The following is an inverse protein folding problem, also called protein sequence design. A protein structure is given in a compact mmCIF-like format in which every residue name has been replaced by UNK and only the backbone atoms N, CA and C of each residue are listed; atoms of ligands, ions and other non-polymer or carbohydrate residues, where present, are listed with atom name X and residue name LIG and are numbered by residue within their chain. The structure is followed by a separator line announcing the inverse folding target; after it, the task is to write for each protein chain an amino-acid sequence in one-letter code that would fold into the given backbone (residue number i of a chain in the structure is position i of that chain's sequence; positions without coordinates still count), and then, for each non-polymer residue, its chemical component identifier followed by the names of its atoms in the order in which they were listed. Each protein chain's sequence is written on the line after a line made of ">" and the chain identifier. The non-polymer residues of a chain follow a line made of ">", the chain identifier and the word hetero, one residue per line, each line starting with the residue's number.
data_IF_047676331335
#
_entry.id   IF_047676331335
#
_cell.length_a   1.000
_cell.length_b   1.000
_cell.length_c   1.000
_cell.angle_alpha   90.00
_cell.angle_beta   90.00
_cell.angle_gamma   90.00
#
_symmetry.space_group_name_H-M   'P 1'
#
loop_
_entity.id
_entity.type
_entity.pdbx_description
1 polymer ?
#
# COMPACT_ATOMS: atom_id res chain seq x y z
N UNK A 1 -15.00 28.12 -29.16
CA UNK A 1 -14.31 28.07 -28.28
C UNK A 1 -14.18 28.06 -27.14
N UNK A 2 -15.35 28.48 -26.58
CA UNK A 2 -15.19 28.70 -25.27
C UNK A 2 -16.48 28.10 -24.72
N UNK A 3 -17.41 28.05 -25.77
CA UNK A 3 -18.84 27.02 -25.07
C UNK A 3 -18.42 25.99 -24.84
N UNK A 4 -17.57 24.93 -25.51
CA UNK A 4 -17.30 23.63 -25.76
C UNK A 4 -16.67 23.42 -24.17
N UNK A 5 -16.32 24.44 -23.71
CA UNK A 5 -15.34 24.40 -21.90
C UNK A 5 -16.35 24.51 -20.88
N UNK A 6 -17.53 24.85 -21.37
CA UNK A 6 -18.86 25.02 -20.11
C UNK A 6 -19.83 24.12 -19.82
N UNK A 7 -20.36 22.95 -20.91
CA UNK A 7 -20.58 22.02 -21.47
C UNK A 7 -19.65 20.87 -20.55
N UNK A 8 -18.17 21.07 -20.85
CA UNK A 8 -17.99 19.96 -20.15
C UNK A 8 -17.63 19.29 -19.04
N UNK A 9 -18.46 20.09 -17.56
CA UNK A 9 -18.29 20.72 -16.44
C UNK A 9 -19.60 19.78 -15.85
N UNK A 10 -20.41 19.51 -16.55
CA UNK A 10 -21.50 18.60 -15.46
C UNK A 10 -21.09 17.21 -16.43
N UNK A 11 -19.96 16.75 -16.02
CA UNK A 11 -19.55 15.04 -15.78
C UNK A 11 -20.46 14.51 -16.62
N UNK A 12 -21.36 13.65 -17.39
CA UNK A 12 -21.69 12.99 -18.64
C UNK A 12 -21.72 13.44 -19.57
N UNK A 13 -20.83 12.92 -20.44
CA UNK A 13 -20.65 13.17 -22.05
C UNK A 13 -21.78 12.16 -22.41
N UNK A 14 -22.54 12.65 -23.65
CA UNK A 14 -23.82 12.28 -23.78
C UNK A 14 -22.73 11.11 -24.95
N UNK A 15 -21.45 10.82 -25.22
CA UNK A 15 -20.80 9.93 -25.78
C UNK A 15 -20.65 8.56 -25.09
N UNK A 16 -20.49 9.16 -23.49
CA UNK A 16 -20.05 7.77 -22.97
C UNK A 16 -21.22 6.81 -22.37
N UNK A 17 -22.50 7.36 -22.60
CA UNK A 17 -23.70 6.86 -22.52
C UNK A 17 -23.86 5.94 -23.64
N UNK A 18 -24.02 6.77 -24.57
CA UNK A 18 -23.95 6.19 -26.02
C UNK A 18 -23.16 4.86 -26.02
N UNK A 19 -21.76 5.08 -26.30
CA UNK A 19 -20.77 3.85 -25.60
C UNK A 19 -21.20 2.93 -24.59
N UNK A 20 -21.52 3.44 -23.64
CA UNK A 20 -21.75 2.12 -22.99
C UNK A 20 -23.06 1.25 -23.58
N UNK A 21 -24.29 2.28 -23.81
CA UNK A 21 -25.34 1.21 -24.71
C UNK A 21 -24.95 0.25 -25.63
N UNK A 22 -24.03 0.63 -26.65
CA UNK A 22 -23.51 0.21 -27.89
C UNK A 22 -22.40 -1.03 -27.34
N UNK A 23 -21.71 -0.64 -26.44
CA UNK A 23 -20.81 -2.14 -25.58
C UNK A 23 -22.12 -3.24 -24.65
N UNK A 24 -22.93 -2.77 -24.09
CA UNK A 24 -23.94 -3.54 -23.56
C UNK A 24 -24.80 -4.30 -24.45
N UNK A 25 -24.94 -4.10 -25.65
CA UNK A 25 -25.56 -4.56 -26.72
C UNK A 25 -24.77 -5.46 -27.59
N UNK A 26 -23.84 -5.10 -28.04
CA UNK A 26 -22.65 -5.94 -28.40
C UNK A 26 -22.33 -7.41 -27.47
N UNK A 27 -22.13 -7.06 -26.73
CA UNK A 27 -22.31 -7.88 -25.27
C UNK A 27 -23.56 -8.88 -25.42
N UNK A 28 -24.78 -8.85 -25.56
CA UNK A 28 -25.88 -9.64 -25.74
C UNK A 28 -26.04 -10.39 -27.28
N UNK A 29 -24.95 -9.45 -28.03
CA UNK A 29 -25.16 -10.08 -29.57
C UNK A 29 -24.05 -10.84 -29.70
N UNK A 30 -23.03 -11.03 -29.63
CA UNK A 30 -21.91 -11.45 -29.57
C UNK A 30 -22.05 -12.89 -28.82
N UNK A 31 -21.53 -14.10 -29.48
CA UNK A 31 -21.77 -16.09 -28.37
C UNK A 31 -20.16 -15.94 -28.05
N UNK A 32 -19.23 -14.95 -28.83
CA UNK A 32 -17.23 -15.82 -28.27
C UNK A 32 -17.58 -14.90 -26.78
N UNK A 33 -16.45 -16.06 -26.01
CA UNK A 33 -16.19 -15.74 -24.94
C UNK A 33 -15.25 -14.42 -25.04
N UNK A 34 -14.33 -14.64 -25.36
CA UNK A 34 -13.19 -13.82 -25.60
C UNK A 34 -13.85 -12.22 -26.17
N UNK A 35 -14.65 -11.81 -27.05
CA UNK A 35 -15.10 -10.86 -27.21
C UNK A 35 -16.07 -10.21 -25.71
N UNK A 36 -16.77 -11.10 -25.13
CA UNK A 36 -17.06 -10.68 -23.93
C UNK A 36 -16.45 -10.25 -22.79
N UNK A 37 -15.25 -11.04 -22.58
CA UNK A 37 -14.00 -10.80 -22.19
C UNK A 37 -13.16 -8.89 -22.53
N UNK A 38 -12.96 -9.14 -23.58
CA UNK A 38 -13.19 -7.44 -24.10
C UNK A 38 -14.12 -6.60 -23.54
N UNK A 39 -15.25 -6.67 -23.77
CA UNK A 39 -16.04 -5.72 -24.25
C UNK A 39 -16.42 -5.53 -22.53
N UNK A 40 -16.56 -6.42 -21.45
CA UNK A 40 -15.98 -6.04 -19.96
C UNK A 40 -15.37 -5.29 -19.22
N UNK A 41 -13.89 -5.23 -19.81
CA UNK A 41 -13.04 -3.82 -19.84
C UNK A 41 -13.10 -3.42 -20.59
N UNK A 42 -13.75 -2.58 -21.70
CA UNK A 42 -14.04 -1.28 -22.27
C UNK A 42 -15.18 -1.03 -20.85
N UNK A 43 -16.05 -1.64 -20.70
CA UNK A 43 -16.97 -0.82 -20.06
C UNK A 43 -16.52 -0.52 -18.50
N UNK A 44 -16.27 -1.53 -18.12
CA UNK A 44 -15.38 -0.88 -16.67
C UNK A 44 -14.32 0.21 -16.86
N UNK A 45 -13.52 0.47 -17.88
CA UNK A 45 -12.40 1.63 -18.23
C UNK A 45 -13.75 2.54 -18.33
N UNK A 46 -14.73 2.30 -19.22
CA UNK A 46 -15.64 3.55 -19.20
C UNK A 46 -15.95 4.37 -17.70
N UNK A 47 -16.33 3.01 -17.11
CA UNK A 47 -17.48 3.28 -15.74
C UNK A 47 -15.95 3.51 -14.41
N UNK A 48 -14.74 2.92 -14.86
CA UNK A 48 -13.82 3.45 -13.63
C UNK A 48 -14.07 4.71 -12.69
N UNK A 49 -14.46 5.71 -13.34
CA UNK A 49 -14.62 7.36 -12.68
C UNK A 49 -15.98 7.88 -12.90
N UNK A 50 -17.11 6.91 -13.01
CA UNK A 50 -18.17 7.71 -12.92
C UNK A 50 -18.74 7.89 -14.64
N UNK A 51 -18.26 6.97 -15.82
CA UNK A 51 -18.31 7.85 -17.10
C UNK A 51 -17.69 8.99 -17.84
N UNK A 52 -16.98 8.91 -16.83
CA UNK A 52 -15.40 10.24 -16.92
C UNK A 52 -14.19 9.75 -17.81
N UNK A 53 -14.73 9.64 -19.11
CA UNK A 53 -13.62 9.11 -20.59
C UNK A 53 -12.76 10.15 -20.08
N UNK A 54 -12.45 11.30 -20.07
CA UNK A 54 -11.44 11.78 -19.99
C UNK A 54 -10.29 11.98 -18.92
N UNK A 55 -11.00 11.45 -17.40
CA UNK A 55 -10.31 10.88 -16.41
C UNK A 55 -9.28 9.27 -16.87
N UNK A 56 -10.17 8.66 -17.62
CA UNK A 56 -9.55 7.15 -17.80
C UNK A 56 -8.49 7.61 -18.70
N UNK A 57 -8.69 8.54 -19.87
CA UNK A 57 -7.88 8.94 -20.79
C UNK A 57 -6.80 9.26 -20.34
N UNK A 58 -6.53 9.89 -19.49
CA UNK A 58 -5.20 10.45 -18.56
C UNK A 58 -4.68 10.16 -17.88
N UNK A 59 -5.46 8.93 -17.05
CA UNK A 59 -4.25 7.70 -16.23
C UNK A 59 -4.03 7.20 -17.41
N UNK A 60 -4.27 6.71 -18.45
CA UNK A 60 -3.78 5.75 -19.51
C UNK A 60 -2.81 6.31 -19.79
N UNK A 61 -2.57 7.50 -20.19
CA UNK A 61 -1.69 8.58 -20.47
C UNK A 61 -0.44 8.64 -19.31
N UNK A 62 -0.82 8.93 -17.88
CA UNK A 62 0.28 9.04 -16.61
C UNK A 62 1.08 7.27 -17.06
N UNK A 63 0.16 6.34 -16.94
CA UNK A 63 0.69 4.96 -17.21
C UNK A 63 1.27 4.76 -18.09
N UNK A 64 1.17 5.16 -19.38
CA UNK A 64 2.34 5.22 -20.64
C UNK A 64 3.31 5.93 -20.50
N UNK A 65 3.40 6.73 -19.76
CA UNK A 65 4.61 7.82 -19.40
C UNK A 65 5.50 7.34 -18.14
N UNK A 66 5.09 6.48 -17.54
CA UNK A 66 5.67 5.94 -16.31
C UNK A 66 6.13 4.65 -16.70
N UNK A 67 5.35 3.64 -17.43
CA UNK A 67 6.28 2.45 -18.38
C UNK A 67 7.05 3.12 -19.09
N UNK A 68 7.32 4.05 -20.20
CA UNK A 68 8.57 4.69 -20.57
C UNK A 68 9.07 5.53 -19.86
N UNK A 69 9.23 5.35 -18.59
CA UNK A 69 10.48 5.92 -17.67
C UNK A 69 10.22 7.85 -17.79
N UNK A 70 9.48 8.32 -18.30
CA UNK A 70 9.05 9.38 -17.69
C UNK A 70 8.16 10.06 -16.50
N UNK A 71 8.84 9.88 -15.67
CA UNK A 71 8.01 9.85 -14.32
C UNK A 71 7.95 11.31 -13.71
N UNK A 72 8.88 12.05 -13.97
CA UNK A 72 8.43 13.64 -13.50
C UNK A 72 7.18 14.07 -14.40
N UNK A 73 6.97 13.84 -15.75
CA UNK A 73 5.86 14.27 -16.58
C UNK A 73 4.25 13.11 -16.17
N UNK A 74 4.43 12.12 -15.61
CA UNK A 74 3.94 11.33 -15.20
C UNK A 74 2.95 11.83 -13.91
N UNK A 75 4.34 12.20 -13.28
CA UNK A 75 3.52 12.43 -12.01
C UNK A 75 2.72 14.27 -11.96
N UNK A 76 2.99 15.03 -12.93
CA UNK A 76 2.27 15.94 -13.44
C UNK A 76 0.53 15.42 -14.11
N UNK A 77 0.57 14.43 -14.57
CA UNK A 77 -0.63 13.82 -15.03
C UNK A 77 -1.16 13.70 -13.74
N UNK A 78 -1.04 12.83 -13.25
CA UNK A 78 -1.57 12.72 -11.48
C UNK A 78 -2.03 14.02 -11.10
N UNK A 79 -0.40 14.49 -10.32
CA UNK A 79 -1.69 16.09 -9.77
C UNK A 79 -2.12 16.35 -10.63
N UNK A 80 -2.71 16.79 -11.63
CA UNK A 80 -3.98 17.12 -12.90
C UNK A 80 -4.94 16.24 -12.53
N UNK A 81 -4.98 15.04 -12.03
CA UNK A 81 -6.07 14.08 -12.31
C UNK A 81 -6.71 14.37 -10.75
N UNK A 82 -5.85 14.12 -9.91
CA UNK A 82 -6.32 14.32 -8.32
C UNK A 82 -7.01 15.88 -8.21
N UNK A 83 -6.48 16.68 -8.69
CA UNK A 83 -7.01 18.02 -8.42
C UNK A 83 -7.93 18.68 -9.10
N UNK A 84 -7.99 18.04 -10.11
CA UNK A 84 -9.20 18.72 -11.15
C UNK A 84 -10.04 17.94 -11.85
N UNK A 85 -9.76 16.25 -12.29
CA UNK A 85 -9.89 15.67 -12.81
C UNK A 85 -11.40 14.90 -12.58
N UNK A 86 -10.85 13.74 -11.53
CA UNK A 86 -11.36 12.94 -10.99
C UNK A 86 -12.51 12.96 -9.81
N UNK A 87 -13.70 12.19 -10.27
CA UNK A 87 -14.72 12.42 -9.68
C UNK A 87 -14.98 11.94 -8.06
N UNK A 88 -15.04 10.66 -8.44
CA UNK A 88 -14.98 9.43 -7.51
C UNK A 88 -13.73 9.75 -6.92
N UNK A 89 -13.92 8.65 -5.55
CA UNK A 89 -13.08 8.59 -4.21
C UNK A 89 -12.55 7.33 -4.68
N UNK A 90 -12.97 6.11 -5.50
CA UNK A 90 -12.26 5.33 -6.01
C UNK A 90 -11.34 5.57 -6.56
N UNK A 91 -11.64 5.95 -7.43
CA UNK A 91 -10.61 6.40 -8.94
C UNK A 91 -9.25 7.42 -8.03
N UNK A 92 -9.88 8.68 -7.27
CA UNK A 92 -8.65 9.13 -6.48
C UNK A 92 -7.73 8.21 -5.83
N UNK A 93 -8.77 7.27 -5.10
CA UNK A 93 -7.86 6.31 -4.32
C UNK A 93 -6.70 5.12 -5.40
N UNK A 94 -7.15 4.80 -6.38
CA UNK A 94 -6.35 4.25 -7.50
C UNK A 94 -5.29 5.30 -7.99
N UNK A 95 -5.45 6.32 -8.09
CA UNK A 95 -4.20 7.46 -8.73
C UNK A 95 -3.39 7.94 -7.63
N UNK A 96 -3.95 7.99 -6.16
CA UNK A 96 -2.91 8.24 -5.47
C UNK A 96 -1.71 6.64 -5.08
N UNK A 97 -2.32 5.57 -5.42
CA UNK A 97 -1.89 4.33 -5.59
C UNK A 97 -0.97 4.30 -6.48
N UNK A 98 -1.18 4.57 -7.41
CA UNK A 98 -0.07 4.57 -8.67
C UNK A 98 1.07 5.66 -8.75
N UNK A 99 0.37 7.20 -8.26
CA UNK A 99 1.26 8.26 -7.82
C UNK A 99 2.39 8.17 -6.90
N UNK A 100 1.86 7.57 -5.84
CA UNK A 100 2.71 7.28 -4.27
C UNK A 100 4.18 6.03 -4.95
N UNK A 101 3.74 5.21 -5.68
CA UNK A 101 4.48 3.74 -6.41
C UNK A 101 5.50 4.60 -7.10
N UNK A 102 5.04 5.44 -7.85
CA UNK A 102 6.38 6.16 -8.56
C UNK A 102 7.10 7.42 -7.97
N UNK A 103 6.66 7.92 -6.83
CA UNK A 103 7.39 8.98 -5.83
C UNK A 103 7.86 8.49 -5.18
N UNK A 104 7.91 7.17 -4.63
CA UNK A 104 8.73 6.13 -3.98
C UNK A 104 9.84 5.70 -4.53
N UNK A 105 9.35 4.84 -5.40
CA UNK A 105 10.28 4.15 -6.52
C UNK A 105 11.35 4.88 -6.99
N UNK A 106 11.02 5.99 -7.85
CA UNK A 106 11.45 6.26 -8.75
C UNK A 106 11.72 8.04 -8.78
N UNK A 107 11.13 8.66 -8.28
CA UNK A 107 11.37 10.41 -7.76
C UNK A 107 12.36 10.51 -6.52
N UNK A 108 12.35 9.23 -5.79
CA UNK A 108 12.95 9.72 -4.52
C UNK A 108 12.27 10.34 -3.57
N UNK A 109 10.77 10.78 -3.48
CA UNK A 109 10.46 11.27 -2.97
C UNK A 109 9.44 10.41 -1.60
N UNK A 110 10.21 9.51 -0.68
CA UNK A 110 9.46 8.24 -0.29
C UNK A 110 8.81 9.19 1.10
N UNK A 111 9.02 9.98 1.21
CA UNK A 111 8.15 10.46 2.83
C UNK A 111 6.96 11.06 1.99
N UNK A 112 6.95 11.78 0.66
CA UNK A 112 5.76 11.74 0.41
C UNK A 112 5.08 11.08 -0.21
N UNK A 113 5.58 9.62 -1.05
CA UNK A 113 4.55 8.99 -1.22
C UNK A 113 3.90 8.12 -0.05
N UNK A 114 4.66 8.18 0.93
CA UNK A 114 4.01 7.64 2.67
C UNK A 114 2.79 8.21 3.29
N UNK A 115 3.03 9.72 2.88
CA UNK A 115 2.32 10.24 3.25
C UNK A 115 0.81 10.20 2.53
N UNK A 116 1.08 10.63 1.40
CA UNK A 116 0.48 10.17 0.19
C UNK A 116 -1.03 9.28 0.22
N UNK A 117 -0.12 7.92 0.31
CA UNK A 117 -0.85 6.39 0.32
C UNK A 117 -1.57 6.41 1.71
N UNK A 118 -1.16 6.83 3.03
CA UNK A 118 -1.56 7.35 4.52
C UNK A 118 -2.96 7.92 4.22
N UNK A 119 -3.24 8.82 3.45
CA UNK A 119 -4.17 9.11 3.23
C UNK A 119 -5.55 8.40 2.73
N UNK A 120 -5.06 7.39 1.98
CA UNK A 120 -5.95 6.65 1.20
C UNK A 120 -5.99 5.43 2.41
N UNK A 121 -5.34 4.81 2.83
CA UNK A 121 -5.34 4.09 4.20
C UNK A 121 -6.26 4.22 4.87
N UNK A 122 -6.15 5.56 5.96
CA UNK A 122 -6.76 5.94 6.80
C UNK A 122 -8.57 6.13 6.90
N UNK A 123 -8.44 6.14 5.07
CA UNK A 123 -10.29 6.64 5.05
C UNK A 123 -10.80 5.19 4.59
N UNK A 124 -9.91 3.99 4.59
CA UNK A 124 -10.63 2.48 4.31
C UNK A 124 -10.65 1.86 5.49
N UNK A 125 -11.98 1.20 5.45
CA UNK A 125 -12.39 0.32 6.58
C UNK A 125 -11.82 -0.97 6.97
N UNK A 126 -11.39 -1.18 7.98
CA UNK A 126 -10.47 -2.35 8.52
C UNK A 126 -11.06 -2.88 9.37
N UNK A 127 -11.06 -4.35 9.45
CA UNK A 127 -11.10 -5.25 10.42
C UNK A 127 -9.93 -5.32 12.12
N UNK A 128 -10.79 -6.24 12.46
CA UNK A 128 -9.84 -6.23 13.51
C UNK A 128 -8.23 -6.99 13.45
N UNK A 129 -7.75 -7.36 12.41
CA UNK A 129 -6.83 -7.75 12.02
C UNK A 129 -6.30 -6.43 11.16
N UNK A 130 -6.48 -5.31 11.45
CA UNK A 130 -6.37 -4.29 10.19
C UNK A 130 -5.95 -4.30 8.88
N UNK A 131 -6.80 -5.55 8.41
CA UNK A 131 -6.64 -5.85 6.68
C UNK A 131 -7.93 -4.86 6.04
N UNK A 132 -8.39 -4.53 5.27
CA UNK A 132 -9.09 -3.56 4.32
C UNK A 132 -10.55 -4.66 4.61
N UNK A 133 -11.79 -4.00 5.04
CA UNK A 133 -12.60 -5.12 4.63
C UNK A 133 -13.47 -4.77 3.12
N UNK A 134 -12.78 -4.33 2.43
CA UNK A 134 -12.68 -3.76 0.86
C UNK A 134 -11.60 -5.08 0.78
N UNK A 135 -11.98 -5.84 0.07
CA UNK A 135 -10.45 -6.44 -0.48
C UNK A 135 -9.66 -5.92 -2.14
N UNK A 136 -10.69 -5.43 -2.51
CA UNK A 136 -10.12 -4.54 -3.37
C UNK A 136 -8.83 -4.10 -2.94
N UNK A 137 -8.81 -3.58 -1.96
CA UNK A 137 -7.68 -2.21 -1.26
C UNK A 137 -6.41 -3.35 -0.98
N UNK A 138 -6.31 -4.54 -1.01
CA UNK A 138 -5.16 -5.31 -0.48
C UNK A 138 -3.67 -4.86 -1.31
N UNK A 139 -3.67 -4.80 -1.61
CA UNK A 139 -2.43 -4.64 -2.52
C UNK A 139 -2.01 -3.01 -2.16
N UNK A 140 -2.91 -2.03 -2.24
CA UNK A 140 -2.50 -0.69 -1.26
C UNK A 140 -1.83 -0.50 -0.57
N UNK A 141 -2.66 -1.96 0.65
CA UNK A 141 -1.89 -2.24 2.09
C UNK A 141 -0.70 -2.62 1.91
N UNK A 142 -0.48 -3.63 1.56
CA UNK A 142 0.47 -4.44 0.73
C UNK A 142 1.91 -3.41 0.53
N UNK A 143 1.55 -2.50 -0.23
CA UNK A 143 2.31 -1.45 -0.95
C UNK A 143 2.72 -0.34 0.26
N UNK A 144 1.82 0.34 0.93
CA UNK A 144 1.95 1.01 2.55
C UNK A 144 2.82 0.56 3.36
N UNK A 145 2.60 -0.80 3.78
CA UNK A 145 3.22 -1.26 4.67
C UNK A 145 4.46 -1.61 4.56
N UNK A 146 4.84 -2.14 3.28
CA UNK A 146 5.95 -2.60 2.96
C UNK A 146 6.91 -0.82 2.70
N UNK A 147 6.36 0.05 2.14
CA UNK A 147 7.20 1.80 2.05
C UNK A 147 6.85 1.90 3.49
N UNK A 148 6.40 2.00 4.37
CA UNK A 148 6.62 2.26 5.86
C UNK A 148 7.65 1.58 6.24
N UNK A 149 7.71 0.31 6.49
CA UNK A 149 8.79 -0.64 6.88
C UNK A 149 10.49 -0.57 6.65
N UNK A 150 10.35 -0.28 5.00
CA UNK A 150 11.37 0.36 4.22
C UNK A 150 12.15 1.79 4.50
N UNK A 151 11.04 2.39 4.76
CA UNK A 151 11.69 4.09 4.85
C UNK A 151 12.04 3.92 6.38
N UNK A 152 11.47 3.34 7.30
CA UNK A 152 11.65 2.91 8.33
C UNK A 152 13.23 2.52 9.18
N UNK A 153 13.66 1.16 8.11
CA UNK A 153 15.01 1.01 8.37
C UNK A 153 15.88 1.69 7.18
N UNK A 154 15.57 2.39 6.42
CA UNK A 154 15.98 3.41 5.69
C UNK A 154 16.75 5.12 7.32
N UNK A 155 15.66 5.23 7.68
CA UNK A 155 15.51 6.21 9.16
C UNK A 155 16.30 5.61 10.14
N UNK A 156 16.56 4.69 10.68
CA UNK A 156 16.93 3.89 11.80
C UNK A 156 18.27 4.32 12.22
N UNK A 157 19.24 4.60 11.13
CA UNK A 157 20.35 4.97 11.74
C UNK A 157 20.43 6.67 12.17
N UNK A 158 19.73 7.18 11.08
CA UNK A 158 19.75 8.54 11.26
C UNK A 158 18.64 9.00 12.30
N UNK A 159 17.37 8.82 12.50
CA UNK A 159 16.43 9.14 13.67
C UNK A 159 16.02 7.83 14.19
N UNK A 160 16.16 7.30 15.24
CA UNK A 160 15.46 6.09 15.88
C UNK A 160 14.00 6.39 16.33
N UNK A 161 13.36 8.11 16.33
CA UNK A 161 11.91 8.10 17.31
C UNK A 161 11.66 7.77 15.51
N UNK A 162 11.72 8.58 14.70
CA UNK A 162 10.99 8.63 13.47
C UNK A 162 10.58 7.18 12.70
N UNK A 163 12.21 6.16 12.74
CA UNK A 163 11.92 5.14 12.53
C UNK A 163 10.43 3.98 13.01
N UNK A 164 11.03 4.28 14.52
CA UNK A 164 9.81 3.32 15.15
C UNK A 164 8.41 4.45 14.67
N UNK A 165 8.23 5.53 14.31
CA UNK A 165 6.82 5.84 13.96
C UNK A 165 6.64 5.37 12.74
N UNK A 166 7.32 5.29 11.53
CA UNK A 166 7.62 4.13 10.39
C UNK A 166 6.93 2.98 11.06
N UNK A 167 7.68 2.09 11.79
CA UNK A 167 7.43 0.74 11.75
C UNK A 167 5.75 0.44 12.66
N UNK A 168 5.93 1.42 13.60
CA UNK A 168 4.16 1.57 14.04
C UNK A 168 3.36 1.66 13.02
N UNK A 169 3.11 2.54 11.67
CA UNK A 169 2.36 2.69 10.93
C UNK A 169 2.52 1.19 9.87
N UNK A 170 3.51 0.79 10.37
CA UNK A 170 3.81 -0.80 9.31
C UNK A 170 3.16 -1.66 9.74
N UNK A 171 3.18 -1.76 11.55
CA UNK A 171 3.02 -2.42 12.47
C UNK A 171 1.57 -2.68 12.12
N UNK A 172 0.87 -1.85 11.97
CA UNK A 172 -0.63 -1.40 12.28
C UNK A 172 -1.65 -1.82 11.33
N UNK A 173 -1.18 -2.42 10.11
CA UNK A 173 -1.92 -2.71 8.97
C UNK A 173 -1.53 -4.57 8.51
N UNK A 174 -2.78 -5.19 8.25
CA UNK A 174 -2.10 -6.56 7.49
C UNK A 174 -1.67 -6.24 6.34
N UNK A 175 -0.13 -6.56 6.72
CA UNK A 175 0.69 -6.98 5.53
C UNK A 175 1.58 -7.75 5.28
N UNK A 176 2.24 -8.68 4.57
CA UNK A 176 2.78 -10.08 4.30
C UNK A 176 3.87 -9.93 5.36
N UNK A 177 4.88 -8.65 5.24
CA UNK A 177 6.02 -9.02 6.59
C UNK A 177 5.54 -7.77 7.93
N UNK A 178 4.30 -7.80 7.98
CA UNK A 178 4.42 -7.40 9.24
C UNK A 178 5.11 -7.62 10.67
N UNK A 179 5.52 -8.84 10.70
CA UNK A 179 6.39 -9.30 11.75
C UNK A 179 7.66 -8.86 11.87
N UNK A 180 8.04 -8.30 10.71
CA UNK A 180 9.78 -7.53 10.64
C UNK A 180 9.36 -6.26 11.18
N UNK A 181 8.95 -5.64 10.69
CA UNK A 181 8.29 -4.20 11.79
C UNK A 181 8.35 -4.87 12.86
N UNK A 182 7.64 -5.42 13.78
CA UNK A 182 7.40 -5.95 15.33
C UNK A 182 8.94 -6.32 15.62
N UNK A 183 9.85 -6.90 14.81
CA UNK A 183 11.06 -7.37 15.03
C UNK A 183 12.11 -5.81 15.08
N UNK A 184 11.87 -5.03 14.17
CA UNK A 184 12.47 -3.62 14.21
C UNK A 184 12.51 -2.76 15.22
N UNK A 185 11.11 -3.03 15.65
CA UNK A 185 11.09 -2.37 16.87
C UNK A 185 11.10 -2.64 18.16
N UNK A 186 11.30 -4.18 17.82
CA UNK A 186 11.75 -4.44 19.10
C UNK A 186 13.25 -3.83 19.64
N UNK A 187 13.81 -4.66 18.47
CA UNK A 187 15.44 -4.01 18.64
C UNK A 187 15.85 -2.08 18.81
N UNK A 188 14.49 -1.33 18.13
CA UNK A 188 14.95 -0.44 18.44
C UNK A 188 14.95 0.19 20.09
N UNK A 189 13.47 -0.72 20.49
CA UNK A 189 13.15 -0.54 21.92
C UNK A 189 14.15 -1.51 23.36
N UNK A 190 14.88 -1.74 22.72
CA UNK A 190 15.66 -2.89 23.68
C UNK A 190 16.54 -2.29 25.17
N UNK A 191 16.43 -0.83 25.01
CA UNK A 191 16.60 -0.46 26.37
C UNK A 191 15.20 -0.36 27.71
N UNK A 192 14.05 -0.38 26.73
CA UNK A 192 13.25 -0.18 27.24
C UNK A 192 12.45 -2.00 27.69
N UNK A 193 12.71 -2.78 28.51
CA UNK A 193 12.18 -4.43 28.90
C UNK A 193 10.82 -4.53 28.32
N UNK A 194 9.76 -3.54 28.31
CA UNK A 194 9.03 -4.13 28.58
C UNK A 194 7.90 -3.68 26.56
N UNK A 195 8.63 -2.95 26.57
CA UNK A 195 8.08 -2.40 24.93
C UNK A 195 9.19 -3.48 24.50
N UNK A 196 10.57 -3.36 24.18
CA UNK A 196 11.14 -4.77 23.72
C UNK A 196 10.46 -6.24 23.79
N UNK A 197 10.07 -6.82 24.47
CA UNK A 197 9.37 -8.06 24.98
C UNK A 197 8.01 -7.56 24.32
N UNK A 198 7.24 -6.80 24.48
CA UNK A 198 6.06 -7.18 23.87
C UNK A 198 5.88 -7.32 22.08
N UNK A 199 6.85 -6.31 21.73
CA UNK A 199 7.46 -6.20 20.20
C UNK A 199 8.31 -7.63 19.51
N UNK A 200 9.02 -8.02 20.62
CA UNK A 200 9.07 -9.26 20.19
C UNK A 200 8.36 -10.44 20.52
N UNK A 201 7.56 -10.49 21.08
CA UNK A 201 6.62 -11.62 21.49
C UNK A 201 5.40 -11.38 20.15
N UNK A 202 5.15 -10.55 19.84
CA UNK A 202 4.68 -10.07 19.02
C UNK A 202 4.99 -10.60 17.33
N UNK A 203 6.25 -10.34 17.13
CA UNK A 203 7.16 -10.57 15.96
C UNK A 203 7.16 -11.99 15.94
N UNK A 204 7.43 -12.89 16.89
CA UNK A 204 7.21 -14.38 17.27
C UNK A 204 5.80 -14.80 16.60
N UNK A 205 4.77 -14.70 16.84
CA UNK A 205 3.53 -15.07 15.83
C UNK A 205 3.75 -14.98 14.44
N UNK A 206 4.81 -14.36 14.10
CA UNK A 206 5.32 -14.02 12.82
C UNK A 206 6.69 -15.69 12.40
N UNK A 207 7.07 -16.09 13.03
CA UNK A 207 8.78 -16.81 13.34
C UNK A 207 8.56 -17.59 11.96
N UNK A 208 7.38 -18.52 11.27
CA UNK A 208 7.18 -18.75 10.30
C UNK A 208 7.62 -18.42 8.60
N UNK A 209 7.35 -16.72 8.99
CA UNK A 209 7.97 -15.93 7.72
C UNK A 209 9.34 -15.62 7.61
N UNK A 210 9.98 -15.13 8.93
CA UNK A 210 11.46 -15.33 9.15
C UNK A 210 12.64 -15.79 8.64
N UNK A 211 13.74 -15.59 8.07
CA UNK A 211 14.48 -16.64 7.56
C UNK A 211 15.30 -16.66 9.17
N UNK A 212 16.48 -17.82 8.91
CA UNK A 212 17.25 -17.84 10.18
C UNK A 212 18.26 -16.86 10.82
N UNK A 213 18.59 -16.06 10.19
CA UNK A 213 18.79 -14.80 10.78
C UNK A 213 18.11 -13.74 12.13
N UNK A 214 17.05 -13.61 11.43
CA UNK A 214 15.47 -12.70 11.68
C UNK A 214 15.38 -13.81 12.60
N UNK A 215 15.24 -14.76 12.81
CA UNK A 215 14.96 -15.98 14.16
C UNK A 215 15.94 -16.15 15.52
N UNK A 216 17.02 -15.63 14.61
CA UNK A 216 18.03 -15.70 15.49
C UNK A 216 17.94 -14.00 16.64
N UNK A 217 17.54 -12.83 15.75
CA UNK A 217 17.42 -11.79 16.18
C UNK A 217 16.47 -11.93 17.24
N UNK A 218 15.29 -12.50 17.12
CA UNK A 218 14.11 -12.12 17.47
C UNK A 218 14.06 -13.20 18.75
N UNK A 219 15.45 -14.51 19.17
CA UNK A 219 14.95 -15.57 19.76
C UNK A 219 16.21 -14.91 21.09
N UNK A 220 17.51 -13.82 20.46
CA UNK A 220 18.66 -13.15 21.22
C UNK A 220 17.60 -12.18 22.05
N UNK A 221 16.50 -11.29 21.15
CA UNK A 221 16.13 -10.58 22.00
C UNK A 221 15.62 -10.87 23.23
N UNK A 222 14.54 -12.23 22.88
CA UNK A 222 13.63 -12.54 23.87
C UNK A 222 14.27 -12.99 25.56
N UNK A 223 15.72 -13.52 24.87
CA UNK A 223 16.05 -14.44 25.89
C UNK A 223 16.83 -13.32 26.87
N UNK A 224 17.62 -12.16 26.17
CA UNK A 224 17.83 -10.80 27.33
C UNK A 224 16.92 -9.92 27.86
N UNK A 225 15.83 -9.99 27.00
CA UNK A 225 14.30 -9.48 27.74
C UNK A 225 13.93 -10.23 28.79
N UNK A 226 14.05 -11.66 28.95
CA UNK A 226 13.33 -12.16 30.25
C UNK A 226 14.42 -12.44 30.91
N UNK A 227 16.03 -12.50 30.91
CA UNK A 227 16.42 -12.55 31.89
C UNK A 227 16.50 -11.15 33.17
N UNK A 228 16.45 -10.29 32.16
CA UNK A 228 16.43 -8.91 32.68
C UNK A 228 14.93 -8.95 33.27
N UNK A 229 14.07 -9.45 33.21
CA UNK A 229 12.70 -9.35 33.97
C UNK A 229 13.06 -9.89 34.71
N UNK A 230 13.90 -11.17 35.13
CA UNK A 230 13.95 -12.26 35.83
C UNK A 230 13.03 -13.44 35.91
N UNK A 231 12.95 -13.69 34.63
CA UNK A 231 12.00 -14.53 34.18
C UNK A 231 12.81 -15.83 33.61
N UNK A 232 13.97 -17.20 34.23
CA UNK A 232 14.66 -17.34 34.06
C UNK A 232 14.06 -18.62 32.80
N UNK A 233 13.30 -19.67 32.97
CA UNK A 233 12.60 -20.17 32.95
C UNK A 233 11.93 -19.91 30.70
N UNK A 234 11.25 -18.62 31.00
CA UNK A 234 10.91 -18.08 29.54
C UNK A 234 12.55 -17.63 28.63
N UNK A 235 13.53 -17.32 29.61
CA UNK A 235 14.65 -16.49 29.18
C UNK A 235 16.22 -18.06 28.51
N UNK A 236 15.91 -19.10 28.79
CA UNK A 236 15.67 -20.54 29.01
C UNK A 236 15.30 -20.94 27.25
N UNK A 237 14.49 -20.92 27.54
CA UNK A 237 13.40 -21.59 26.13
C UNK A 237 13.67 -20.50 25.14
N UNK A 238 14.18 -19.26 25.41
CA UNK A 238 14.74 -18.86 23.38
C UNK A 238 15.82 -18.91 23.39
N UNK A 239 16.51 -19.02 25.01
CA UNK A 239 17.89 -18.95 24.22
C UNK A 239 18.01 -20.51 23.87
N UNK A 240 17.73 -21.59 24.05
CA UNK A 240 17.67 -22.75 23.54
C UNK A 240 17.18 -22.74 22.04
N UNK A 241 16.11 -22.35 21.89
CA UNK A 241 16.03 -22.09 20.36
C UNK A 241 17.02 -21.62 19.40
N UNK A 242 17.60 -20.43 20.44
CA UNK A 242 18.74 -19.63 19.44
C UNK A 242 19.74 -19.96 19.23
N UNK A 243 20.32 -21.34 20.25
CA UNK A 243 21.46 -22.20 20.24
C UNK A 243 21.48 -23.62 18.87
N UNK A 244 19.89 -23.79 18.58
CA UNK A 244 19.02 -24.53 17.41
C UNK A 244 19.14 -24.35 16.27
N UNK A 245 19.66 -22.44 15.85
CA UNK A 245 19.99 -21.95 15.06
C UNK A 245 21.74 -21.74 14.64
N UNK A 246 22.17 -22.07 15.46
CA UNK A 246 23.79 -22.01 15.47
C UNK A 246 24.34 -23.16 14.64
#
# INVERSE_FOLDING_TARGET
>A
IKDATEQRVNGRTPEADSALHHLERAKLLTADSNWHRLIDADIKYVNWDERNIWGSVLRDSANALATSAKFTQAAEIYDQLLNKVLRTQRAKDDVKWDYATIEYAKLKRRASAVARLGEVINTIAKDSSGAPVDTTYNNMFENYGAMCHYLGVDTMKVNRKVAYEYFERAAAIAWKERGKSYLNMAELTKTNIELSLKHAENAVAWERLFNTEEKKMIYRLLAEAYRRKNQPDKARLYFDKFRELQ
#
